data_IF_497415420121
#
_entry.id   IF_497415420121
#
_cell.length_a   1.000
_cell.length_b   1.000
_cell.length_c   1.000
_cell.angle_alpha   90.00
_cell.angle_beta   90.00
_cell.angle_gamma   90.00
#
_symmetry.space_group_name_H-M   'P 1'
#
loop_
_entity.id
_entity.type
_entity.pdbx_description
1 polymer ?
#
# COMPACT_ATOMS: atom_id res chain seq x y z
N UNK A 1 -8.47 -12.73 17.75
CA UNK A 1 -8.40 -12.06 16.49
C UNK A 1 -7.01 -12.27 15.42
N UNK A 2 -7.14 -12.52 14.47
CA UNK A 2 -5.97 -12.48 14.42
C UNK A 2 -5.63 -11.03 13.29
N UNK A 3 -4.44 -10.62 13.32
CA UNK A 3 -4.15 -9.51 12.74
C UNK A 3 -3.93 -9.48 11.01
N UNK A 4 -5.02 -8.43 10.17
CA UNK A 4 -4.79 -8.27 8.95
C UNK A 4 -3.76 -8.93 8.02
N UNK A 5 -3.48 -9.85 7.57
CA UNK A 5 -1.89 -9.86 6.75
C UNK A 5 -1.93 -9.28 5.79
N UNK A 6 -0.77 -8.83 5.97
CA UNK A 6 -0.26 -7.19 5.13
C UNK A 6 -0.78 -8.33 3.60
N UNK A 7 -1.50 -7.93 2.44
CA UNK A 7 -1.86 -8.59 1.52
C UNK A 7 -1.47 -8.21 0.40
N UNK A 8 -0.39 -8.56 -0.33
CA UNK A 8 0.16 -8.20 -1.06
C UNK A 8 -0.39 -7.19 -2.38
N UNK A 9 -0.23 -5.95 -3.01
CA UNK A 9 -1.51 -5.33 -3.45
C UNK A 9 -1.72 -6.09 -4.82
N UNK A 10 -0.51 -7.00 -5.50
CA UNK A 10 0.16 -7.70 -6.52
C UNK A 10 -1.14 -8.64 -6.62
N UNK A 11 -1.88 -9.17 -6.04
CA UNK A 11 -3.06 -9.84 -5.78
C UNK A 11 -4.38 -10.06 -5.56
N UNK A 12 -4.70 -8.58 -5.50
CA UNK A 12 -5.85 -7.67 -5.02
C UNK A 12 -5.97 -6.73 -5.69
N UNK A 13 -5.33 -6.24 -6.60
CA UNK A 13 -5.77 -4.69 -7.26
C UNK A 13 -5.25 -5.05 -8.80
N UNK A 14 -5.33 -6.14 -9.38
CA UNK A 14 -5.19 -6.06 -10.89
C UNK A 14 -6.01 -7.32 -11.01
N UNK A 15 -7.76 -7.23 -11.93
CA UNK A 15 -8.28 -8.23 -12.52
C UNK A 15 -7.22 -9.00 -13.22
N UNK A 16 -8.18 -10.57 -13.26
CA UNK A 16 -7.34 -11.32 -14.25
C UNK A 16 -6.67 -10.76 -15.89
N UNK A 17 -5.44 -10.28 -16.23
CA UNK A 17 -5.49 -10.12 -17.18
C UNK A 17 -5.28 -8.71 -17.68
N UNK A 18 -5.56 -7.60 -17.00
CA UNK A 18 -4.93 -6.29 -17.08
C UNK A 18 -3.64 -5.99 -16.76
N UNK A 19 -3.38 -5.21 -17.77
CA UNK A 19 -1.93 -4.54 -17.54
C UNK A 19 -1.52 -3.51 -16.67
N UNK A 20 -0.70 -3.40 -15.77
CA UNK A 20 -0.12 -1.84 -14.84
C UNK A 20 -0.36 -1.04 -15.35
N UNK A 21 -0.24 -0.90 -17.17
CA UNK A 21 -0.43 0.35 -18.03
C UNK A 21 -2.18 0.75 -17.92
N UNK A 22 -2.81 -0.86 -18.45
CA UNK A 22 -4.22 -0.26 -18.74
C UNK A 22 -5.31 -0.05 -17.17
N UNK A 23 -4.52 -0.50 -16.40
CA UNK A 23 -4.58 -0.05 -14.82
C UNK A 23 -4.90 1.23 -14.56
N UNK A 24 -3.48 1.63 -14.76
CA UNK A 24 -3.13 3.29 -14.75
C UNK A 24 -3.94 4.17 -15.33
N UNK A 25 -4.42 3.77 -17.08
CA UNK A 25 -4.78 4.72 -17.54
C UNK A 25 -6.59 4.44 -16.67
N UNK A 26 -7.19 3.42 -16.09
CA UNK A 26 -8.59 3.55 -15.78
C UNK A 26 -8.92 3.79 -14.24
N UNK A 27 -7.40 4.11 -13.50
CA UNK A 27 -6.99 5.41 -12.50
C UNK A 27 -6.95 6.60 -12.72
N UNK A 28 -6.71 7.11 -13.82
CA UNK A 28 -6.29 8.02 -13.81
C UNK A 28 -5.05 8.61 -13.29
N UNK A 29 -3.63 7.68 -13.00
CA UNK A 29 -2.34 7.30 -12.21
C UNK A 29 -1.99 7.44 -13.57
N UNK A 30 -0.24 7.83 -13.20
CA UNK A 30 0.45 8.22 -14.32
C UNK A 30 0.90 6.26 -13.94
N UNK A 31 1.28 4.95 -15.06
CA UNK A 31 1.84 4.04 -15.00
C UNK A 31 3.36 4.48 -13.82
N UNK A 32 4.04 5.45 -13.95
CA UNK A 32 5.10 5.27 -13.24
C UNK A 32 4.72 5.29 -11.41
N UNK A 33 3.54 6.24 -11.43
CA UNK A 33 3.32 6.15 -9.76
C UNK A 33 2.31 5.13 -9.31
N UNK A 34 1.75 4.73 -10.09
CA UNK A 34 1.44 3.03 -10.28
C UNK A 34 2.03 1.59 -9.84
N UNK A 35 3.37 1.98 -10.66
CA UNK A 35 4.53 0.76 -10.46
C UNK A 35 5.25 1.06 -8.79
N UNK A 36 5.41 2.25 -8.69
CA UNK A 36 5.97 2.83 -7.51
C UNK A 36 5.20 2.32 -5.76
N UNK A 37 3.82 2.62 -6.12
CA UNK A 37 2.50 2.30 -4.99
C UNK A 37 2.94 0.58 -5.07
N UNK A 38 2.74 0.13 -6.55
CA UNK A 38 3.03 -1.89 -6.08
C UNK A 38 4.31 -2.21 -6.07
N UNK A 39 5.39 -1.71 -5.68
CA UNK A 39 6.99 -1.18 -5.17
C UNK A 39 7.04 -1.23 -3.96
N UNK A 40 5.64 -0.91 -3.08
CA UNK A 40 5.73 -1.11 -2.03
C UNK A 40 6.19 0.76 -1.26
N UNK A 41 5.92 1.68 -1.65
CA UNK A 41 6.19 2.90 -2.28
C UNK A 41 4.90 3.60 -1.22
N UNK A 42 4.94 4.78 -0.47
CA UNK A 42 3.59 5.10 0.52
C UNK A 42 2.99 5.75 -0.46
N UNK A 43 1.16 5.61 -0.55
CA UNK A 43 0.76 5.97 -1.13
C UNK A 43 -0.09 7.34 -0.57
N UNK A 44 -0.10 8.42 -1.55
CA UNK A 44 -1.18 9.39 -0.59
C UNK A 44 -2.34 9.92 -0.68
N UNK A 45 -2.93 10.48 -0.62
CA UNK A 45 -4.44 10.53 -0.70
C UNK A 45 -5.38 10.81 -1.67
N UNK A 46 -4.63 11.43 -2.31
CA UNK A 46 -5.68 11.88 -4.13
C UNK A 46 -4.78 9.93 -4.84
N UNK A 47 -3.54 9.77 -4.84
CA UNK A 47 -3.71 8.05 -5.53
C UNK A 47 -4.65 7.27 -4.93
N UNK A 48 -5.21 7.28 -3.61
CA UNK A 48 -5.84 6.11 -3.59
C UNK A 48 -7.55 6.71 -3.62
N UNK A 49 -7.47 7.95 -3.86
CA UNK A 49 -9.11 8.47 -4.36
C UNK A 49 -9.52 7.83 -5.53
N UNK A 50 -7.88 8.03 -6.61
CA UNK A 50 -7.89 7.86 -8.17
C UNK A 50 -7.87 6.57 -7.99
N UNK A 51 -7.33 5.59 -7.42
CA UNK A 51 -7.60 4.32 -7.45
C UNK A 51 -8.71 3.98 -7.25
N UNK A 52 -9.24 4.39 -5.80
CA UNK A 52 -10.92 3.98 -5.98
C UNK A 52 -11.70 3.93 -6.84
N UNK A 53 -11.71 5.04 -7.89
CA UNK A 53 -12.80 5.05 -9.17
C UNK A 53 -12.63 3.67 -9.85
N UNK A 54 -11.52 3.42 -9.93
CA UNK A 54 -11.15 2.07 -10.79
C UNK A 54 -11.33 0.42 -9.96
N UNK A 55 -11.69 0.13 -9.06
CA UNK A 55 -11.18 -0.56 -8.05
C UNK A 55 -12.28 -1.50 -7.90
N UNK A 56 -13.79 -0.46 -8.08
CA UNK A 56 -14.92 -0.54 -7.25
C UNK A 56 -14.86 -0.91 -5.74
N UNK A 57 -13.24 -0.46 -4.88
CA UNK A 57 -13.02 -0.35 -3.94
C UNK A 57 -12.97 1.19 -3.00
N UNK A 58 -13.43 2.05 -1.86
CA UNK A 58 -13.99 3.14 -1.97
C UNK A 58 -11.96 3.42 -1.08
N UNK A 59 -11.99 4.51 -1.33
CA UNK A 59 -10.47 5.46 -0.85
C UNK A 59 -10.10 5.17 0.46
N UNK A 60 -11.16 5.27 1.54
CA UNK A 60 -10.59 4.96 2.65
C UNK A 60 -9.87 3.31 2.71
N UNK A 61 -10.38 2.60 2.25
CA UNK A 61 -9.85 1.20 1.81
C UNK A 61 -8.17 0.52 1.23
N UNK A 62 -8.00 1.44 0.33
CA UNK A 62 -6.64 2.21 0.30
C UNK A 62 -5.63 2.72 1.35
N UNK A 63 -6.91 3.70 1.77
CA UNK A 63 -5.78 4.67 3.13
C UNK A 63 -5.24 3.21 4.20
N UNK A 64 -6.82 2.39 4.33
CA UNK A 64 -6.59 1.50 5.69
C UNK A 64 -5.00 0.88 5.58
N UNK A 65 -5.31 -0.21 4.25
CA UNK A 65 -3.96 -0.54 3.82
C UNK A 65 -2.51 0.32 4.08
N UNK A 66 -2.14 1.48 3.60
CA UNK A 66 -0.75 1.70 3.76
C UNK A 66 -0.93 1.98 5.21
N UNK A 67 -1.79 2.53 6.19
CA UNK A 67 -1.97 2.45 7.52
C UNK A 67 -1.57 1.43 8.49
N UNK A 68 -1.41 0.17 8.09
CA UNK A 68 -1.56 -1.35 8.41
C UNK A 68 -0.09 -1.38 7.75
N UNK A 69 0.39 -1.42 6.84
CA UNK A 69 1.89 -1.51 6.23
C UNK A 69 2.77 -0.57 6.87
N UNK A 70 2.67 0.50 7.11
CA UNK A 70 3.38 1.75 7.97
C UNK A 70 3.61 1.54 9.74
N UNK A 71 1.93 1.12 9.79
CA UNK A 71 2.42 0.34 10.95
C UNK A 71 3.17 -0.68 11.63
N UNK A 72 3.06 -1.61 10.92
CA UNK A 72 3.60 -2.65 10.60
C UNK A 72 5.39 -2.47 10.22
N UNK A 73 5.59 -1.86 9.47
CA UNK A 73 6.80 -1.68 9.25
C UNK A 73 7.57 -0.40 10.74
N UNK A 74 6.78 0.29 11.40
CA UNK A 74 7.43 0.63 12.35
C UNK A 74 7.38 -0.36 13.93
N UNK A 75 6.79 -1.58 13.49
CA UNK A 75 6.70 -2.56 14.64
C UNK A 75 8.33 -2.99 14.14
N UNK A 76 8.88 -3.19 12.91
CA UNK A 76 9.48 -4.09 12.65
C UNK A 76 10.54 -2.97 13.34
N UNK A 77 10.42 -1.79 12.81
CA UNK A 77 11.84 -1.09 13.33
C UNK A 77 12.15 -0.92 14.25
N UNK A 78 11.22 -0.70 15.28
CA UNK A 78 11.20 -0.98 16.69
C UNK A 78 11.37 -1.88 17.18
N UNK A 79 11.11 -3.32 16.70
CA UNK A 79 11.55 -4.58 17.11
C UNK A 79 13.22 -4.98 16.18
N UNK A 80 13.39 -4.50 15.73
CA UNK A 80 14.91 -4.36 15.67
C UNK A 80 16.14 -3.01 16.24
N UNK A 81 15.37 -2.08 16.58
CA UNK A 81 15.30 -1.22 17.49
C UNK A 81 16.00 -1.28 18.37
N UNK A 82 17.48 -1.87 18.78
CA UNK A 82 18.76 -1.70 20.07
C UNK A 82 18.30 -1.06 21.07
N UNK A 83 18.01 -1.43 22.63
CA UNK A 83 17.99 -0.88 23.86
C UNK A 83 19.14 0.25 23.39
N UNK A 84 18.96 1.81 23.37
CA UNK A 84 19.98 2.62 23.42
C UNK A 84 19.75 3.13 25.55
N UNK A 85 20.52 1.97 25.93
CA UNK A 85 20.58 2.63 27.79
C UNK A 85 20.38 1.44 28.85
N UNK A 86 21.92 0.97 28.35
CA UNK A 86 22.61 0.35 29.66
C UNK A 86 24.06 0.40 28.50
N UNK A 87 24.95 0.89 29.15
CA UNK A 87 26.10 1.83 29.72
C UNK A 87 26.24 2.63 30.24
N UNK A 88 26.87 2.33 31.90
CA UNK A 88 27.05 3.09 32.53
C UNK A 88 26.56 4.32 33.46
#
# INVERSE_FOLDING_TARGET
MRPPRPVPLDEHTLPDGVSADEQARRCGIATRDLRRILSGAPMSVEEATRLAGAIQRGALYWLALQVCHDLERLMRETATGTHPGQQE
#
